data_IF_487687178822
#
_entry.id   IF_487687178822
#
_cell.length_a   1.000
_cell.length_b   1.000
_cell.length_c   1.000
_cell.angle_alpha   90.00
_cell.angle_beta   90.00
_cell.angle_gamma   90.00
#
_symmetry.space_group_name_H-M   'P 1'
#
loop_
_entity.id
_entity.type
_entity.pdbx_description
1 polymer ?
#
# COMPACT_ATOMS: atom_id res chain seq x y z
N UNK A 1 61.89 -32.09 22.67
CA UNK A 1 60.94 -31.61 22.99
C UNK A 1 60.14 -30.61 21.89
N UNK A 2 59.60 -30.93 21.25
CA UNK A 2 58.72 -29.99 20.15
C UNK A 2 57.22 -29.64 20.41
N UNK A 3 57.10 -28.38 21.03
CA UNK A 3 55.61 -27.45 21.50
C UNK A 3 55.15 -27.22 20.24
N UNK A 4 54.14 -28.41 19.72
CA UNK A 4 53.17 -28.13 18.87
C UNK A 4 51.99 -26.71 18.68
N UNK A 5 52.00 -25.81 18.45
CA UNK A 5 50.78 -24.70 19.22
C UNK A 5 50.03 -24.85 17.66
N UNK A 6 49.11 -25.23 18.55
CA UNK A 6 47.34 -25.41 17.74
C UNK A 6 47.05 -24.34 17.35
N UNK A 7 47.12 -23.88 16.54
CA UNK A 7 45.84 -22.04 16.03
C UNK A 7 44.30 -22.73 15.60
N UNK A 8 43.36 -21.97 16.52
CA UNK A 8 42.30 -22.29 16.94
C UNK A 8 41.55 -21.20 15.98
N UNK A 9 41.59 -21.32 14.47
CA UNK A 9 40.69 -20.29 13.79
C UNK A 9 39.08 -20.35 14.33
N UNK A 10 38.50 -19.02 14.79
CA UNK A 10 37.39 -18.74 15.34
C UNK A 10 36.66 -18.28 13.99
N UNK A 11 35.62 -18.92 12.97
CA UNK A 11 35.23 -19.04 11.92
C UNK A 11 33.70 -18.21 13.03
N UNK A 12 33.83 -16.56 12.71
CA UNK A 12 32.94 -16.16 13.20
C UNK A 12 31.73 -16.39 11.72
N UNK A 13 30.98 -17.33 11.81
CA UNK A 13 29.33 -16.99 11.24
C UNK A 13 28.59 -15.75 10.96
N UNK A 14 28.57 -14.98 10.00
CA UNK A 14 28.16 -13.98 10.24
C UNK A 14 26.24 -14.59 9.90
N UNK A 15 25.77 -14.64 10.22
CA UNK A 15 24.24 -15.14 9.81
C UNK A 15 23.74 -13.95 9.58
N UNK A 16 23.41 -13.82 7.90
CA UNK A 16 22.98 -13.20 7.13
C UNK A 16 21.27 -13.59 7.16
N UNK A 17 20.63 -12.88 7.78
CA UNK A 17 19.44 -12.74 8.07
C UNK A 17 18.55 -12.14 6.87
N UNK A 18 17.93 -13.75 6.09
CA UNK A 18 17.54 -13.52 4.79
C UNK A 18 16.25 -12.93 5.09
N UNK A 19 15.65 -11.54 4.80
CA UNK A 19 14.39 -10.66 4.89
C UNK A 19 13.84 -12.09 3.72
N UNK A 20 12.45 -11.74 4.52
CA UNK A 20 11.57 -12.82 3.79
C UNK A 20 10.28 -12.36 3.12
N UNK A 21 10.26 -12.69 2.38
CA UNK A 21 8.85 -12.38 1.17
C UNK A 21 7.78 -12.70 1.98
N UNK A 22 6.46 -11.92 2.24
CA UNK A 22 5.78 -12.49 3.06
C UNK A 22 4.32 -11.90 1.75
N UNK A 23 3.31 -12.61 1.66
CA UNK A 23 2.34 -12.16 1.16
C UNK A 23 0.89 -12.24 1.48
N UNK A 24 0.24 -11.03 1.41
CA UNK A 24 -1.41 -11.22 2.41
C UNK A 24 -2.14 -10.82 1.07
N UNK A 25 -3.43 -12.08 1.03
CA UNK A 25 -4.41 -11.87 -0.12
C UNK A 25 -5.66 -11.37 1.45
N UNK A 26 -6.37 -9.97 1.26
CA UNK A 26 -7.33 -9.63 1.84
C UNK A 26 -8.57 -9.21 1.04
N UNK A 27 -9.81 -10.33 1.92
CA UNK A 27 -11.00 -10.23 1.01
C UNK A 27 -12.29 -10.18 2.66
N UNK A 28 -12.67 -8.80 1.46
CA UNK A 28 -13.55 -8.28 3.14
C UNK A 28 -14.56 -9.31 3.16
N UNK A 29 -15.15 -10.29 2.51
CA UNK A 29 -16.39 -11.78 2.02
C UNK A 29 -15.93 -12.27 3.58
N UNK A 30 -14.48 -12.58 4.03
CA UNK A 30 -14.23 -13.54 5.01
C UNK A 30 -14.54 -12.61 6.46
N UNK A 31 -15.02 -11.36 6.54
CA UNK A 31 -15.27 -10.90 7.79
C UNK A 31 -16.65 -10.85 8.12
N UNK A 32 -16.95 -10.53 9.36
CA UNK A 32 -18.52 -9.86 9.35
C UNK A 32 -18.24 -8.49 9.37
N UNK A 33 -20.00 -7.99 9.46
CA UNK A 33 -20.08 -6.66 8.76
C UNK A 33 -19.72 -5.73 10.03
N UNK A 34 -20.09 -4.74 10.34
CA UNK A 34 -19.32 -3.61 11.32
C UNK A 34 -17.64 -3.38 11.89
N UNK A 35 -17.35 -3.72 13.02
CA UNK A 35 -15.62 -2.93 13.34
C UNK A 35 -14.85 -3.79 12.30
N UNK A 36 -13.63 -3.04 11.91
CA UNK A 36 -13.05 -4.10 10.89
C UNK A 36 -12.27 -5.00 12.31
N UNK A 37 -11.81 -6.53 11.42
CA UNK A 37 -11.03 -7.17 12.41
C UNK A 37 -9.34 -6.45 12.96
N UNK A 38 -8.88 -6.60 13.63
CA UNK A 38 -7.65 -6.07 14.36
C UNK A 38 -5.91 -6.71 13.49
N UNK A 39 -6.82 -7.16 12.09
CA UNK A 39 -5.38 -6.84 11.30
C UNK A 39 -6.05 -5.71 10.20
N UNK A 40 -6.89 -5.06 10.19
CA UNK A 40 -6.35 -3.12 9.82
C UNK A 40 -6.99 -2.56 11.17
N UNK A 41 -5.31 -1.61 10.89
CA UNK A 41 -5.51 -1.08 11.96
C UNK A 41 -5.82 0.46 11.50
N UNK A 42 -7.28 0.95 11.83
CA UNK A 42 -7.17 1.95 11.57
C UNK A 42 -6.46 3.31 11.97
N UNK A 43 -6.35 3.73 11.37
CA UNK A 43 -5.11 5.37 12.01
C UNK A 43 -5.73 6.46 11.65
N UNK A 44 -6.60 6.61 11.04
CA UNK A 44 -7.62 8.14 11.20
C UNK A 44 -8.89 7.94 10.38
N UNK A 45 -10.11 8.53 10.64
CA UNK A 45 -11.44 8.09 10.24
C UNK A 45 -12.24 7.03 10.28
N UNK A 46 -13.25 7.03 10.26
CA UNK A 46 -14.45 5.90 10.80
C UNK A 46 -13.99 4.70 9.33
N UNK A 47 -13.85 3.75 9.88
CA UNK A 47 -13.62 2.48 8.96
C UNK A 47 -14.39 1.46 9.51
N UNK A 48 -15.37 1.13 8.51
CA UNK A 48 -15.96 -0.54 8.81
C UNK A 48 -15.93 -1.15 7.69
N UNK A 49 -16.69 -2.51 8.08
CA UNK A 49 -17.02 -4.00 7.16
C UNK A 49 -18.43 -3.80 6.36
N UNK A 50 -18.99 -3.44 4.94
CA UNK A 50 -20.39 -3.08 5.08
C UNK A 50 -20.33 -3.82 3.44
N UNK A 51 -21.48 -5.01 3.59
CA UNK A 51 -21.87 -4.98 2.08
C UNK A 51 -22.05 -3.76 1.35
N UNK A 52 -21.52 -4.46 -0.14
CA UNK A 52 -22.54 -3.52 -1.26
C UNK A 52 -22.09 -4.86 -2.48
N UNK A 53 -23.48 -4.72 -3.24
CA UNK A 53 -23.54 -5.27 -4.48
C UNK A 53 -23.38 -6.94 -4.25
N UNK A 54 -23.95 -7.51 -2.76
CA UNK A 54 -23.66 -8.49 -2.69
C UNK A 54 -22.37 -9.46 -2.39
N UNK A 55 -21.22 -8.15 -2.35
CA UNK A 55 -19.53 -8.49 -1.65
C UNK A 55 -19.17 -7.48 -0.60
N UNK A 56 -18.66 -7.81 0.12
CA UNK A 56 -17.98 -7.14 1.85
C UNK A 56 -16.85 -6.75 1.40
N UNK A 57 -16.82 -4.94 1.74
CA UNK A 57 -15.63 -4.81 1.47
C UNK A 57 -15.46 -3.40 2.82
N UNK A 58 -14.05 -3.64 3.14
CA UNK A 58 -13.60 -2.32 3.79
C UNK A 58 -13.92 -1.00 3.49
N UNK A 59 -14.62 -0.50 4.66
CA UNK A 59 -15.41 1.04 3.79
C UNK A 59 -15.05 2.31 4.64
N UNK A 60 -14.33 2.86 4.08
CA UNK A 60 -14.12 4.78 4.62
C UNK A 60 -15.37 5.55 4.32
N UNK A 61 -16.14 5.47 6.10
CA UNK A 61 -17.40 6.43 5.66
C UNK A 61 -16.74 8.05 5.52
N UNK A 62 -17.65 8.41 4.88
CA UNK A 62 -17.62 10.22 4.72
C UNK A 62 -17.34 10.90 6.49
N UNK A 63 -17.82 10.57 7.25
CA UNK A 63 -17.90 11.36 8.21
C UNK A 63 -17.10 11.24 9.52
N UNK A 64 -16.38 11.66 10.32
CA UNK A 64 -15.48 13.37 9.56
C UNK A 64 -15.22 12.86 8.24
N UNK A 65 -14.89 13.78 7.61
CA UNK A 65 -14.34 13.98 6.34
C UNK A 65 -12.79 14.56 6.58
N UNK A 66 -12.10 13.66 6.63
CA UNK A 66 -10.71 13.48 6.99
C UNK A 66 -9.79 12.67 5.79
N UNK A 67 -8.28 12.59 6.15
CA UNK A 67 -7.47 11.72 5.57
C UNK A 67 -7.42 10.56 6.42
N UNK A 68 -8.62 9.45 6.13
CA UNK A 68 -8.72 8.58 6.52
C UNK A 68 -7.61 7.63 6.26
N UNK A 69 -7.75 6.27 6.71
CA UNK A 69 -6.20 5.23 6.12
C UNK A 69 -6.29 4.19 7.34
N UNK A 70 -5.92 3.05 6.82
CA UNK A 70 -6.01 1.99 7.84
C UNK A 70 -4.42 0.92 7.06
N UNK A 71 -3.66 0.78 8.48
CA UNK A 71 -2.67 -0.12 7.78
C UNK A 71 -3.26 -1.52 7.77
N UNK A 72 -2.44 -2.55 6.89
CA UNK A 72 -2.53 -3.60 6.73
C UNK A 72 -1.59 -4.44 7.24
N UNK A 73 -1.46 -6.10 7.21
CA UNK A 73 -0.83 -7.09 7.03
C UNK A 73 0.63 -6.64 8.26
N UNK A 74 1.78 -7.01 7.97
CA UNK A 74 3.14 -6.73 8.49
C UNK A 74 3.77 -5.74 7.96
N UNK A 75 4.71 -5.37 8.88
CA UNK A 75 5.60 -4.05 8.70
C UNK A 75 6.35 -5.00 7.59
N UNK A 76 7.00 -3.75 6.56
CA UNK A 76 7.81 -4.19 5.43
C UNK A 76 9.04 -3.86 6.09
N UNK A 77 10.22 -4.31 5.78
CA UNK A 77 12.21 -4.12 6.49
C UNK A 77 12.48 -4.25 5.26
N UNK A 78 12.02 -3.66 3.82
CA UNK A 78 12.40 -3.93 2.47
C UNK A 78 11.14 -3.66 1.61
N UNK A 79 11.67 -4.43 0.27
CA UNK A 79 10.69 -4.07 -1.12
C UNK A 79 9.26 -4.15 -0.27
N UNK A 80 8.28 -3.63 -0.61
CA UNK A 80 7.03 -3.55 -1.00
C UNK A 80 5.95 -3.26 -2.17
N UNK A 81 5.07 -4.27 -1.67
CA UNK A 81 4.15 -4.03 -2.45
C UNK A 81 2.57 -3.35 -1.89
N UNK A 82 1.93 -2.77 -2.49
CA UNK A 82 0.41 -3.18 -2.45
C UNK A 82 -0.53 -2.85 -3.76
N UNK A 83 -1.70 -3.55 -4.03
CA UNK A 83 -2.71 -3.97 -4.73
C UNK A 83 -4.32 -3.55 -4.25
N UNK A 84 -5.11 -2.86 -4.56
CA UNK A 84 -6.56 -2.72 -3.76
C UNK A 84 -7.37 -2.25 -5.04
N UNK A 85 -8.26 -2.69 -5.24
CA UNK A 85 -9.63 -2.50 -5.68
C UNK A 85 -10.44 -1.64 -5.34
N UNK A 86 -10.82 -0.38 -5.42
CA UNK A 86 -11.56 0.35 -5.12
C UNK A 86 -12.55 1.18 -5.60
N UNK A 87 -13.80 1.27 -5.03
CA UNK A 87 -15.05 2.14 -5.90
C UNK A 87 -14.99 3.34 -4.79
N UNK A 88 -15.32 4.81 -5.91
CA UNK A 88 -15.35 5.87 -5.31
C UNK A 88 -16.22 5.81 -5.87
N UNK A 89 -16.96 7.25 -5.30
CA UNK A 89 -18.31 8.21 -5.86
C UNK A 89 -18.72 9.32 -6.24
N UNK A 90 -18.66 10.32 -6.91
CA UNK A 90 -18.49 11.87 -6.93
C UNK A 90 -20.07 12.10 -6.32
N UNK A 91 -20.22 13.42 -5.69
CA UNK A 91 -21.57 13.96 -5.62
C UNK A 91 -20.83 15.53 -5.90
N UNK A 92 -22.26 15.55 -7.56
CA UNK A 92 -22.41 17.09 -7.95
C UNK A 92 -21.08 17.26 -8.61
N UNK A 93 -20.21 18.10 -8.33
CA UNK A 93 -18.86 18.44 -8.59
C UNK A 93 -17.76 18.37 -7.60
N UNK A 94 -18.27 17.67 -6.24
CA UNK A 94 -17.40 16.78 -5.34
C UNK A 94 -16.43 15.50 -5.98
N UNK A 95 -15.72 15.16 -5.81
CA UNK A 95 -14.81 14.07 -5.79
C UNK A 95 -13.76 13.51 -4.66
N UNK A 96 -13.82 12.22 -4.05
CA UNK A 96 -13.25 12.18 -3.34
C UNK A 96 -11.53 11.58 -3.89
N UNK A 97 -10.58 11.95 -3.20
CA UNK A 97 -9.47 11.21 -3.66
C UNK A 97 -8.90 10.39 -2.97
N UNK A 98 -8.15 9.24 -3.10
CA UNK A 98 -8.18 7.56 -3.13
C UNK A 98 -6.81 6.81 -3.15
N UNK A 99 -6.69 6.22 -2.43
CA UNK A 99 -5.15 5.34 -3.54
C UNK A 99 -4.84 4.18 -2.08
N UNK A 100 -3.78 3.78 -2.20
CA UNK A 100 -2.88 3.00 -1.10
C UNK A 100 -1.35 3.74 -1.31
N UNK A 101 -0.51 3.16 0.30
CA UNK A 101 0.26 3.44 0.60
C UNK A 101 1.55 2.26 1.22
N UNK A 102 2.79 2.54 0.70
CA UNK A 102 3.73 1.51 1.43
C UNK A 102 4.91 2.17 2.00
N UNK A 103 5.45 1.31 3.28
CA UNK A 103 6.36 1.77 4.36
C UNK A 103 6.14 2.82 5.19
N UNK A 104 4.98 3.04 5.93
CA UNK A 104 3.79 3.67 7.20
C UNK A 104 3.58 4.68 6.62
N UNK A 105 3.10 5.51 7.34
CA UNK A 105 2.76 6.96 7.22
C UNK A 105 3.68 7.93 6.15
N UNK A 106 4.93 7.80 6.56
CA UNK A 106 5.70 8.66 6.16
C UNK A 106 6.78 8.05 4.88
N UNK A 107 6.20 7.16 4.11
CA UNK A 107 6.47 6.39 2.79
C UNK A 107 5.81 7.08 1.43
N UNK A 108 5.78 6.29 0.61
CA UNK A 108 4.64 7.08 -0.52
C UNK A 108 3.19 6.68 -0.30
N UNK A 109 2.52 6.89 -1.09
CA UNK A 109 1.38 6.97 -1.40
C UNK A 109 0.70 7.35 -2.93
N UNK A 110 0.14 6.34 -3.48
CA UNK A 110 0.05 6.85 -5.08
C UNK A 110 -1.84 6.87 -4.80
N UNK A 111 -2.07 7.78 -5.31
CA UNK A 111 -3.29 8.54 -4.99
C UNK A 111 -4.08 8.68 -6.38
N UNK A 112 -5.20 8.28 -6.72
CA UNK A 112 -5.85 8.78 -7.41
C UNK A 112 -6.91 9.70 -7.58
N UNK A 113 -6.26 11.25 -8.42
CA UNK A 113 -7.14 12.38 -7.63
C UNK A 113 -8.07 12.74 -9.05
N UNK A 114 -9.23 12.90 -8.97
CA UNK A 114 -10.31 12.90 -10.19
C UNK A 114 -10.50 14.41 -9.76
N UNK A 115 -10.22 15.34 -9.24
CA UNK A 115 -10.58 16.63 -9.77
C UNK A 115 -9.53 17.81 -10.61
N UNK A 116 -8.14 16.39 -10.26
CA UNK A 116 -6.80 17.02 -11.06
C UNK A 116 -7.13 15.83 -12.40
N UNK A 117 -8.01 15.41 -12.48
CA UNK A 117 -7.46 14.13 -13.47
C UNK A 117 -6.20 12.77 -13.87
N UNK A 118 -5.40 13.32 -12.67
CA UNK A 118 -4.58 12.59 -12.12
C UNK A 118 -4.29 11.07 -11.37
N UNK A 119 -3.23 10.03 -11.73
CA UNK A 119 -2.32 9.61 -10.52
C UNK A 119 -1.26 10.44 -10.60
N UNK A 120 -0.88 10.21 -8.58
CA UNK A 120 -0.06 11.48 -8.21
C UNK A 120 0.53 10.33 -7.12
N UNK A 121 2.16 10.02 -7.14
CA UNK A 121 2.57 10.17 -6.69
C UNK A 121 3.19 10.68 -5.18
N UNK A 122 3.27 10.69 -4.26
CA UNK A 122 3.21 11.58 -3.12
C UNK A 122 4.22 11.25 -1.69
N UNK A 123 5.03 11.98 -0.90
CA UNK A 123 5.84 11.30 -0.08
C UNK A 123 5.56 12.93 1.04
N UNK A 124 5.11 12.37 2.47
CA UNK A 124 4.46 13.70 3.06
C UNK A 124 3.37 14.61 2.49
N UNK A 125 4.04 15.95 1.93
CA UNK A 125 3.35 17.10 1.13
C UNK A 125 3.81 17.24 -0.13
N UNK A 126 4.98 16.65 -0.52
CA UNK A 126 5.25 16.86 -2.07
C UNK A 126 5.17 15.44 -2.97
N UNK A 127 4.47 16.00 -3.98
CA UNK A 127 4.25 15.35 -5.63
C UNK A 127 5.12 15.13 -6.10
N UNK A 128 5.61 13.58 -5.94
CA UNK A 128 6.70 13.63 -6.71
C UNK A 128 6.84 13.20 -7.83
N UNK A 129 5.76 12.61 -8.73
CA UNK A 129 5.30 12.50 -9.85
C UNK A 129 3.95 12.28 -10.12
N UNK A 130 3.53 12.46 -11.71
CA UNK A 130 2.11 12.56 -11.64
C UNK A 130 1.90 11.82 -12.66
N UNK A 131 0.41 11.56 -13.44
CA UNK A 131 0.39 11.26 -14.98
C UNK A 131 -0.92 11.59 -14.74
N UNK A 132 -1.22 11.55 -15.81
CA UNK A 132 -2.95 11.66 -16.32
C UNK A 132 -3.60 9.84 -16.47
N UNK A 133 -4.38 10.58 -15.48
CA UNK A 133 -5.87 9.25 -15.18
C UNK A 133 -6.89 9.42 -15.61
N UNK A 134 -7.83 9.60 -16.19
CA UNK A 134 -9.14 9.72 -16.41
C UNK A 134 -10.22 8.96 -15.27
N UNK A 135 -10.02 9.22 -14.30
CA UNK A 135 -11.28 8.44 -13.59
C UNK A 135 -12.74 8.61 -13.69
N UNK A 136 -13.67 7.17 -13.46
CA UNK A 136 -14.85 7.48 -13.71
C UNK A 136 -15.97 7.34 -12.08
N UNK A 137 -16.19 7.94 -11.96
CA UNK A 137 -17.29 7.82 -10.92
C UNK A 137 -18.14 6.03 -10.88
N UNK A 138 -18.62 5.52 -10.24
CA UNK A 138 -18.84 4.40 -9.72
C UNK A 138 -18.34 2.96 -10.68
N UNK A 139 -17.28 3.08 -11.02
CA UNK A 139 -16.38 2.08 -11.92
C UNK A 139 -15.08 1.53 -10.89
N UNK A 140 -15.52 0.57 -10.48
CA UNK A 140 -14.00 -0.22 -9.55
C UNK A 140 -12.89 -0.02 -10.73
N UNK A 141 -11.77 0.56 -9.48
CA UNK A 141 -10.75 0.31 -10.36
C UNK A 141 -9.46 -0.38 -9.55
N UNK A 142 -8.60 -0.87 -10.12
CA UNK A 142 -7.16 -1.09 -9.33
C UNK A 142 -6.15 0.03 -9.17
N UNK A 143 -5.44 0.21 -8.24
CA UNK A 143 -4.50 0.85 -7.81
C UNK A 143 -3.34 0.45 -7.40
N UNK A 144 -2.47 0.09 -8.14
CA UNK A 144 -1.06 -1.13 -7.31
C UNK A 144 0.25 0.36 -7.02
N UNK A 145 1.42 0.01 -6.19
CA UNK A 145 2.19 0.80 -5.88
C UNK A 145 3.18 -0.32 -5.40
N UNK A 146 4.36 -0.18 -6.26
CA UNK A 146 5.70 -0.92 -5.79
C UNK A 146 6.49 -0.35 -5.28
N UNK A 147 7.48 -0.51 -3.85
CA UNK A 147 8.58 0.13 -4.12
C UNK A 147 9.21 -1.09 -3.92
N UNK A 148 10.92 -1.18 -4.90
CA UNK A 148 11.73 -2.08 -5.00
C UNK A 148 13.07 -1.87 -5.05
N UNK A 149 13.74 -2.24 -4.00
CA UNK A 149 15.28 -2.02 -4.15
C UNK A 149 16.12 -2.35 -5.39
N UNK A 150 16.61 -1.81 -5.90
CA UNK A 150 17.76 -2.04 -6.94
C UNK A 150 19.09 -1.78 -6.88
N UNK A 151 20.12 -1.47 -7.34
CA UNK A 151 21.49 -1.53 -6.49
C UNK A 151 21.94 -0.43 -5.52
N UNK A 152 22.43 -0.88 -4.47
CA UNK A 152 23.43 -0.24 -3.39
C UNK A 152 21.95 0.56 -2.60
N UNK A 153 21.74 1.43 -2.27
CA UNK A 153 20.98 2.58 -1.95
C UNK A 153 20.09 2.87 -2.86
N UNK A 154 19.42 2.95 -3.96
CA UNK A 154 18.79 3.11 -4.95
C UNK A 154 17.57 2.45 -4.73
N UNK A 155 16.14 2.88 -5.06
CA UNK A 155 15.21 2.41 -4.65
C UNK A 155 14.16 2.54 -6.36
N UNK A 156 13.75 2.15 -6.94
CA UNK A 156 12.01 2.29 -8.08
C UNK A 156 10.83 2.33 -7.54
N UNK A 157 9.99 3.03 -7.14
CA UNK A 157 8.85 3.50 -7.15
C UNK A 157 7.86 3.31 -8.22
N UNK A 158 7.05 2.55 -8.08
CA UNK A 158 6.03 2.06 -9.43
C UNK A 158 4.49 2.39 -8.84
N UNK A 159 3.72 2.99 -9.94
CA UNK A 159 2.25 2.95 -9.61
C UNK A 159 1.64 2.58 -10.93
N UNK A 160 0.26 2.07 -10.94
CA UNK A 160 -0.17 1.71 -12.07
C UNK A 160 -1.73 2.27 -11.67
N UNK A 161 -2.77 2.34 -12.33
CA UNK A 161 -3.75 2.32 -11.68
C UNK A 161 -5.01 2.15 -13.24
N UNK A 162 -5.96 1.37 -13.13
CA UNK A 162 -6.72 0.58 -14.51
C UNK A 162 -8.13 0.25 -13.85
N UNK A 163 -8.76 0.51 -14.53
CA UNK A 163 -10.21 -0.28 -14.87
C UNK A 163 -10.05 -2.11 -14.08
N UNK A 164 -11.02 -1.95 -12.77
CA UNK A 164 -11.14 -3.37 -12.57
C UNK A 164 -11.23 -4.52 -13.26
N UNK A 165 -11.97 -4.03 -14.85
CA UNK A 165 -13.00 -5.08 -15.53
C UNK A 165 -11.21 -4.98 -16.78
N UNK A 166 -10.53 -4.37 -16.42
CA UNK A 166 -9.20 -4.68 -17.70
C UNK A 166 -8.11 -5.21 -17.23
N UNK A 167 -7.27 -6.07 -18.13
CA UNK A 167 -5.90 -6.59 -17.43
C UNK A 167 -5.17 -5.46 -17.12
N UNK A 168 -4.02 -5.93 -16.19
CA UNK A 168 -2.92 -5.02 -15.67
C UNK A 168 -2.12 -4.60 -16.89
N UNK A 169 -1.92 -2.69 -16.98
CA UNK A 169 -1.00 -2.80 -17.79
C UNK A 169 0.07 -3.18 -17.44
N UNK A 170 0.96 -3.53 -18.70
CA UNK A 170 2.44 -4.03 -18.71
C UNK A 170 3.36 -2.92 -18.21
N UNK A 171 3.19 -1.50 -18.63
CA UNK A 171 4.01 -0.95 -18.07
C UNK A 171 3.35 0.62 -17.33
N UNK A 172 4.38 0.80 -15.98
CA UNK A 172 3.71 1.63 -15.08
C UNK A 172 3.16 3.10 -15.83
N UNK A 173 1.83 3.82 -15.04
CA UNK A 173 1.74 4.68 -15.31
C UNK A 173 2.98 5.85 -14.98
N UNK A 174 3.70 5.52 -13.26
CA UNK A 174 4.46 6.10 -12.43
C UNK A 174 5.67 5.11 -12.47
N UNK A 175 6.67 5.93 -12.88
CA UNK A 175 7.93 5.40 -12.36
C UNK A 175 9.02 6.83 -11.76
N UNK A 176 9.31 6.12 -10.72
CA UNK A 176 10.13 7.30 -9.72
C UNK A 176 11.64 6.56 -9.03
N UNK A 177 12.61 7.29 -9.15
CA UNK A 177 13.58 7.05 -8.74
C UNK A 177 13.73 7.39 -7.38
N UNK A 178 14.49 7.01 -6.02
CA UNK A 178 14.65 7.48 -5.00
C UNK A 178 15.92 6.75 -4.46
N UNK A 179 16.42 7.71 -3.17
CA UNK A 179 18.05 7.14 -2.65
C UNK A 179 18.00 7.20 -1.44
N UNK A 180 18.18 6.31 -0.47
CA UNK A 180 18.22 5.95 0.72
C UNK A 180 16.81 5.91 1.43
N UNK A 181 15.99 5.39 0.86
CA UNK A 181 15.04 5.38 1.36
C UNK A 181 14.93 4.06 2.70
N UNK A 182 14.29 4.05 3.37
CA UNK A 182 14.40 3.34 4.91
C UNK A 182 13.68 2.18 4.63
N UNK A 183 12.47 1.82 3.69
CA UNK A 183 11.85 1.04 3.17
C UNK A 183 10.96 -0.10 4.50
N UNK A 184 10.78 0.66 5.25
CA UNK A 184 10.20 0.75 6.97
C UNK A 184 8.35 1.12 6.99
N UNK A 185 7.98 -0.15 7.16
CA UNK A 185 6.70 0.48 7.91
C UNK A 185 6.03 -0.86 6.88
N UNK A 186 4.25 -0.60 7.46
CA UNK A 186 3.12 -1.32 6.59
C UNK A 186 2.12 -0.61 5.70
N UNK A 187 2.13 -1.49 5.02
CA UNK A 187 1.15 -1.15 3.48
C UNK A 187 -0.48 -0.79 4.16
N UNK A 188 -0.73 0.60 3.51
CA UNK A 188 -2.48 0.64 3.78
C UNK A 188 -3.23 1.00 2.65
N UNK A 189 -4.39 1.57 3.06
CA UNK A 189 -5.25 2.00 2.45
C UNK A 189 -5.53 3.56 2.51
N UNK A 190 -5.83 4.88 2.02
CA UNK A 190 -6.28 5.82 2.12
C UNK A 190 -7.27 6.41 1.34
N UNK A 191 -7.43 7.16 2.05
CA UNK A 191 -9.09 8.25 1.35
C UNK A 191 -9.43 9.43 1.77
N UNK A 192 -9.82 10.77 1.22
CA UNK A 192 -10.15 11.40 1.42
C UNK A 192 -11.19 11.55 1.26
N UNK A 193 -12.60 11.64 1.64
CA UNK A 193 -13.92 11.82 1.07
C UNK A 193 -14.95 12.84 0.66
N UNK A 194 -13.97 13.75 -0.49
CA UNK A 194 -14.23 15.17 -0.12
C UNK A 194 -15.99 14.85 -0.96
N UNK A 195 -16.19 13.49 -1.62
CA UNK A 195 -17.58 14.06 -2.04
C UNK A 195 -18.79 13.72 -1.03
N UNK A 196 -18.44 13.53 0.25
CA UNK A 196 -19.48 13.28 0.76
C UNK A 196 -20.31 11.47 0.99
N UNK A 197 -19.54 10.68 -0.12
CA UNK A 197 -19.97 9.56 -0.17
C UNK A 197 -18.66 8.44 0.42
N UNK A 198 -19.38 7.10 0.25
CA UNK A 198 -18.50 6.39 1.39
C UNK A 198 -17.47 5.78 0.18
N UNK A 199 -16.15 5.00 0.07
CA UNK A 199 -15.36 4.81 -0.47
C UNK A 199 -15.31 2.90 0.11
N UNK A 200 -14.96 2.26 -0.89
CA UNK A 200 -15.04 0.86 -0.78
C UNK A 200 -13.84 0.30 -1.42
N UNK A 201 -12.82 -0.66 -0.42
CA UNK A 201 -11.79 -1.08 -0.71
C UNK A 201 -11.69 -2.63 -0.94
N UNK A 202 -11.20 -3.90 -1.83
CA UNK A 202 -11.58 -4.68 -1.58
C UNK A 202 -10.55 -5.92 -2.70
N UNK A 203 -10.43 -7.12 -2.62
CA UNK A 203 -9.03 -7.70 -2.86
C UNK A 203 -8.00 -6.83 -2.95
N UNK A 204 -7.62 -6.76 -1.46
CA UNK A 204 -6.04 -6.24 -1.57
C UNK A 204 -5.23 -7.62 -1.52
N UNK A 205 -4.52 -7.04 -2.24
CA UNK A 205 -2.56 -7.73 -2.20
C UNK A 205 -1.82 -7.20 -1.93
N UNK A 206 -1.06 -7.87 -0.73
CA UNK A 206 0.21 -7.20 -0.60
C UNK A 206 1.30 -8.05 -0.25
N UNK A 207 2.29 -7.70 -1.29
CA UNK A 207 3.64 -8.46 -0.48
C UNK A 207 4.85 -7.62 -0.05
N UNK A 208 5.33 -8.22 1.26
CA UNK A 208 6.69 -7.40 1.84
C UNK A 208 7.62 -8.09 1.67
N UNK A 209 8.65 -7.52 2.18
CA UNK A 209 10.11 -8.22 2.59
C UNK A 209 9.80 -7.87 4.45
N UNK A 210 9.29 -9.03 5.17
CA UNK A 210 9.42 -8.64 6.32
C UNK A 210 10.89 -8.52 7.29
N UNK A 211 11.34 -7.94 8.09
CA UNK A 211 12.03 -8.20 9.26
C UNK A 211 12.12 -9.89 9.79
N UNK A 212 12.93 -10.96 9.76
CA UNK A 212 13.15 -11.97 10.56
C UNK A 212 12.88 -11.78 11.69
N UNK A 213 11.95 -12.95 12.62
CA UNK A 213 11.18 -12.89 13.84
C UNK A 213 13.09 -12.57 14.51
N UNK A 214 12.96 -11.63 15.54
CA UNK A 214 13.98 -12.08 16.42
C UNK A 214 14.14 -13.33 17.26
N UNK A 215 15.43 -14.05 17.15
CA UNK A 215 16.06 -14.80 18.26
C UNK A 215 15.10 -14.62 18.96
#
# INVERSE_FOLDING_TARGET
MKRLLLAASLFTACSLHAQQLQSFEIKADDWAEGEPPKEVFVVDGTIKIAARDGNKAIVIDPNPITDASAQLAVSAAGNASIEARILAIKRGRSTPRFGVSVHGMSGHRLIVNPAKKSLDLIKGTDTLASAPFPWTSEVWVKVKLEAKKTEGDAWTITGKAWPADAAEPAEPLIKHAEKNLKGQGKCAIWATPFSGEPLFFDDIKISVEAAAPAP
#
